data_IF_026318115472
#
_entry.id   IF_026318115472
#
_cell.length_a   1.000
_cell.length_b   1.000
_cell.length_c   1.000
_cell.angle_alpha   90.00
_cell.angle_beta   90.00
_cell.angle_gamma   90.00
#
_symmetry.space_group_name_H-M   'P 1'
#
loop_
_entity.id
_entity.type
_entity.pdbx_description
1 polymer ?
#
# COMPACT_ATOMS: atom_id res chain seq x y z
N UNK A 1 -3.98 -10.84 2.10
CA UNK A 1 -4.44 -9.31 3.12
C UNK A 1 -5.21 -8.59 2.60
N UNK A 2 -6.58 -9.33 1.91
CA UNK A 2 -7.46 -8.59 1.24
C UNK A 2 -8.93 -8.78 1.90
N UNK A 3 -9.44 -7.76 1.92
CA UNK A 3 -10.69 -7.67 2.79
C UNK A 3 -11.85 -6.69 2.54
N UNK A 4 -13.25 -7.08 3.13
CA UNK A 4 -14.33 -6.27 2.50
C UNK A 4 -14.52 -5.29 3.56
N UNK A 5 -15.20 -4.12 3.59
CA UNK A 5 -15.69 -3.55 4.90
C UNK A 5 -17.12 -3.74 4.69
N UNK A 6 -17.69 -3.80 5.80
CA UNK A 6 -19.13 -3.70 6.20
C UNK A 6 -19.44 -2.55 6.47
N UNK A 7 -20.88 -1.84 6.26
CA UNK A 7 -21.36 -0.83 6.73
C UNK A 7 -21.00 -0.01 7.81
N UNK A 8 -20.83 -0.50 9.16
CA UNK A 8 -20.04 0.43 9.92
C UNK A 8 -18.41 0.79 9.74
N UNK A 9 -17.74 -0.20 9.06
CA UNK A 9 -16.62 -0.01 8.14
C UNK A 9 -15.88 0.73 7.40
N UNK A 10 -16.95 0.76 6.04
CA UNK A 10 -17.06 1.82 5.45
C UNK A 10 -17.51 3.21 5.66
N UNK A 11 -18.37 3.15 6.76
CA UNK A 11 -18.75 4.68 7.36
C UNK A 11 -17.48 5.54 8.58
N UNK A 12 -17.17 4.50 8.82
CA UNK A 12 -15.47 4.71 9.56
C UNK A 12 -14.50 5.16 9.22
N UNK A 13 -14.29 4.42 7.85
CA UNK A 13 -13.51 4.92 6.68
C UNK A 13 -13.52 6.27 6.40
N UNK A 14 -15.02 6.37 5.69
CA UNK A 14 -15.11 7.85 5.25
C UNK A 14 -15.21 9.05 5.97
N UNK A 15 -15.33 8.83 7.57
CA UNK A 15 -15.42 9.47 8.00
C UNK A 15 -13.87 10.04 8.47
N UNK A 16 -12.76 8.98 8.53
CA UNK A 16 -11.57 9.55 8.70
C UNK A 16 -10.72 10.30 7.48
N UNK A 17 -11.02 9.88 6.11
CA UNK A 17 -10.85 10.43 4.99
C UNK A 17 -11.39 11.99 5.33
N UNK A 18 -12.90 12.22 5.72
CA UNK A 18 -12.70 13.42 5.67
C UNK A 18 -12.59 14.52 6.50
N UNK A 19 -12.07 13.87 8.05
CA UNK A 19 -11.59 14.16 8.49
C UNK A 19 -9.70 14.68 8.03
N UNK A 20 -9.32 13.81 7.47
CA UNK A 20 -7.67 14.17 6.99
C UNK A 20 -8.04 15.21 5.71
N UNK A 21 -8.95 15.07 5.04
CA UNK A 21 -9.19 16.02 3.88
C UNK A 21 -9.64 17.65 4.52
N UNK A 22 -10.24 17.32 5.62
CA UNK A 22 -10.43 18.96 6.54
C UNK A 22 -9.28 19.21 6.78
N UNK A 23 -7.86 18.54 7.49
CA UNK A 23 -6.76 18.79 8.12
C UNK A 23 -5.74 19.41 7.07
N UNK A 24 -5.73 18.63 5.79
CA UNK A 24 -4.68 18.71 5.33
C UNK A 24 -4.81 19.31 3.70
N UNK A 25 -6.23 19.30 3.16
CA UNK A 25 -6.58 19.75 2.05
C UNK A 25 -7.08 21.81 2.07
N UNK A 26 -8.09 21.12 3.09
CA UNK A 26 -8.54 22.55 3.63
C UNK A 26 -7.47 23.94 3.93
N UNK A 27 -6.99 23.00 5.41
CA UNK A 27 -6.60 24.05 5.89
C UNK A 27 -4.82 24.62 5.48
N UNK A 28 -4.58 24.20 4.65
CA UNK A 28 -3.24 23.78 3.75
C UNK A 28 -3.30 24.15 2.45
N UNK A 29 -4.78 24.36 2.08
CA UNK A 29 -5.06 24.72 0.45
C UNK A 29 -4.43 24.13 -0.58
N UNK A 30 -4.17 22.54 -0.52
CA UNK A 30 -3.60 21.76 -0.94
C UNK A 30 -4.50 21.12 -2.77
N UNK A 31 -3.71 20.99 -3.69
CA UNK A 31 -4.76 20.96 -4.89
C UNK A 31 -4.79 19.59 -4.55
N UNK A 32 -6.06 19.05 -4.73
CA UNK A 32 -6.50 17.61 -5.13
C UNK A 32 -6.58 17.41 -6.39
N UNK A 33 -6.04 16.10 -6.56
CA UNK A 33 -6.09 15.70 -8.03
C UNK A 33 -6.65 14.16 -7.76
N UNK A 34 -6.80 13.48 -9.00
CA UNK A 34 -7.39 11.92 -9.25
C UNK A 34 -6.36 11.37 -10.40
N UNK A 35 -5.87 10.67 -10.19
CA UNK A 35 -5.00 9.83 -11.24
C UNK A 35 -5.69 8.53 -11.26
N UNK A 36 -5.29 7.64 -12.82
CA UNK A 36 -5.55 6.24 -12.97
C UNK A 36 -4.66 5.14 -11.99
N UNK A 37 -5.19 4.26 -11.48
CA UNK A 37 -4.20 2.59 -10.98
C UNK A 37 -3.46 2.22 -11.87
N UNK A 38 -3.93 2.17 -12.92
CA UNK A 38 -3.44 1.56 -14.37
C UNK A 38 -2.19 2.56 -14.85
N UNK A 39 -0.59 2.06 -15.00
CA UNK A 39 0.27 3.11 -14.99
C UNK A 39 1.57 2.17 -16.08
N UNK A 40 1.54 2.83 -16.81
CA UNK A 40 2.61 2.16 -18.42
C UNK A 40 3.65 1.94 -17.36
N UNK A 41 4.69 0.65 -18.07
CA UNK A 41 5.50 0.02 -17.35
C UNK A 41 7.08 1.29 -17.16
N UNK A 42 7.39 1.99 -18.23
CA UNK A 42 8.14 2.99 -18.31
C UNK A 42 7.89 3.80 -17.03
N UNK A 43 6.48 4.25 -16.48
CA UNK A 43 6.59 5.19 -15.46
C UNK A 43 7.38 4.61 -14.08
N UNK A 44 6.87 3.52 -13.97
CA UNK A 44 7.35 2.72 -12.86
C UNK A 44 8.93 2.43 -12.72
N UNK A 45 9.56 2.60 -14.19
CA UNK A 45 10.90 2.35 -14.08
C UNK A 45 11.27 3.03 -13.87
N UNK A 46 10.87 4.16 -14.20
CA UNK A 46 11.97 5.15 -14.44
C UNK A 46 11.88 6.13 -12.55
N UNK A 47 10.65 5.60 -12.22
CA UNK A 47 10.65 6.07 -10.98
C UNK A 47 11.51 5.22 -9.78
N UNK A 48 12.21 4.36 -10.17
CA UNK A 48 12.56 3.18 -9.84
C UNK A 48 11.94 1.92 -9.25
N UNK A 49 11.08 1.92 -9.21
CA UNK A 49 10.32 1.04 -8.43
C UNK A 49 10.24 -0.30 -9.00
N UNK A 50 9.81 -0.46 -9.98
CA UNK A 50 10.73 -1.74 -11.04
C UNK A 50 12.00 -1.98 -9.92
N UNK A 51 13.17 -1.71 -10.16
CA UNK A 51 14.45 -2.05 -9.31
C UNK A 51 14.41 -2.49 -7.91
N UNK A 52 13.91 -1.46 -7.19
CA UNK A 52 14.20 -1.27 -6.16
C UNK A 52 12.59 -1.46 -4.97
N UNK A 53 11.84 -1.81 -5.69
CA UNK A 53 10.44 -1.96 -4.67
C UNK A 53 9.99 -3.12 -4.59
N UNK A 54 10.99 -3.81 -3.43
CA UNK A 54 10.93 -5.59 -3.39
C UNK A 54 11.20 -6.00 -2.10
N UNK A 55 10.92 -7.02 -1.30
CA UNK A 55 11.41 -7.35 -0.34
C UNK A 55 11.82 -8.64 -0.42
N UNK A 56 13.16 -8.88 0.37
CA UNK A 56 13.65 -10.13 0.22
C UNK A 56 12.99 -11.46 0.76
N UNK A 57 12.71 -12.37 -0.37
CA UNK A 57 11.96 -13.60 0.51
C UNK A 57 13.05 -14.98 0.32
N UNK A 58 12.55 -16.12 1.17
CA UNK A 58 13.05 -17.07 1.74
C UNK A 58 11.89 -18.24 1.23
N UNK A 59 12.56 -19.36 0.84
CA UNK A 59 11.63 -20.46 0.52
C UNK A 59 11.95 -21.82 0.77
N UNK A 60 11.29 -22.33 1.52
CA UNK A 60 11.91 -23.64 2.28
C UNK A 60 11.54 -24.66 1.19
N UNK A 61 12.74 -25.45 0.89
CA UNK A 61 12.88 -26.20 -0.12
C UNK A 61 12.34 -27.62 0.35
N UNK A 62 11.69 -28.16 1.35
CA UNK A 62 10.74 -28.84 1.15
C UNK A 62 9.44 -28.77 0.93
N UNK A 63 8.65 -27.87 1.59
CA UNK A 63 7.52 -27.76 0.90
C UNK A 63 7.07 -26.43 0.29
N UNK A 64 8.47 -25.61 -0.58
CA UNK A 64 8.45 -24.28 -1.17
C UNK A 64 7.15 -23.54 -0.77
N UNK A 65 7.16 -23.33 0.85
CA UNK A 65 6.11 -22.12 1.43
C UNK A 65 7.34 -20.69 0.84
N UNK A 66 6.61 -19.73 1.03
CA UNK A 66 7.53 -18.20 0.75
C UNK A 66 7.44 -17.34 1.88
N UNK A 67 8.49 -17.01 2.59
CA UNK A 67 8.39 -15.92 3.56
C UNK A 67 8.98 -15.13 3.62
N UNK A 68 8.59 -13.56 3.87
CA UNK A 68 9.32 -12.10 3.86
C UNK A 68 10.46 -12.54 4.64
N UNK A 69 11.55 -12.70 4.53
CA UNK A 69 12.99 -13.14 5.18
C UNK A 69 13.06 -12.50 6.53
N UNK A 70 13.00 -10.89 6.63
CA UNK A 70 12.41 -10.01 7.55
C UNK A 70 11.71 -10.10 8.75
N UNK A 71 10.76 -10.91 8.56
CA UNK A 71 9.63 -10.99 9.46
C UNK A 71 9.81 -13.02 9.88
N UNK A 72 10.69 -13.60 9.43
CA UNK A 72 10.88 -15.03 10.11
C UNK A 72 12.07 -14.62 10.78
N UNK A 73 13.08 -13.72 10.45
CA UNK A 73 14.51 -13.39 11.28
C UNK A 73 13.76 -12.85 12.72
N UNK A 74 12.52 -11.55 12.51
CA UNK A 74 11.92 -11.08 13.89
C UNK A 74 11.37 -12.50 14.80
N UNK A 75 10.70 -13.36 14.33
CA UNK A 75 9.69 -13.90 14.95
C UNK A 75 10.93 -15.23 15.77
N UNK A 76 12.19 -15.10 15.29
CA UNK A 76 13.06 -16.56 15.68
C UNK A 76 13.86 -15.55 17.26
#
# INVERSE_FOLDING_TARGET
GLYDFGPVGCALKNNILQVWRQHFIQEEQILEIDCTMLTPEPVLKTSGHVDKFADYMVKDVKNGECFRADHLLKGL
#
